data_IF_947549412990
#
_entry.id   IF_947549412990
#
_cell.length_a   1.000
_cell.length_b   1.000
_cell.length_c   1.000
_cell.angle_alpha   90.00
_cell.angle_beta   90.00
_cell.angle_gamma   90.00
#
_symmetry.space_group_name_H-M   'P 1'
#
loop_
_entity.id
_entity.type
_entity.pdbx_description
1 polymer ?
#
# COMPACT_ATOMS: atom_id res chain seq x y z
N UNK A 1 -16.24 -59.46 -12.41
CA UNK A 1 -16.56 -58.55 -12.19
C UNK A 1 -16.81 -58.32 -10.55
N UNK A 2 -16.71 -56.69 -10.56
CA UNK A 2 -16.73 -56.48 -9.28
C UNK A 2 -17.17 -55.37 -9.00
N UNK A 3 -17.67 -55.44 -7.78
CA UNK A 3 -18.87 -53.93 -7.67
C UNK A 3 -18.35 -52.77 -7.36
N UNK A 4 -18.53 -51.52 -7.90
CA UNK A 4 -18.06 -50.48 -7.43
C UNK A 4 -18.91 -50.06 -6.46
N UNK A 5 -18.34 -49.94 -4.94
CA UNK A 5 -19.09 -48.96 -4.16
C UNK A 5 -19.14 -47.53 -4.47
N UNK A 6 -20.31 -46.88 -4.40
CA UNK A 6 -20.23 -45.19 -4.95
C UNK A 6 -20.13 -44.76 -3.45
N UNK A 7 -19.47 -43.73 -2.88
CA UNK A 7 -19.74 -43.06 -1.90
C UNK A 7 -20.72 -42.25 -1.74
N UNK A 8 -22.13 -42.47 -0.86
CA UNK A 8 -23.06 -41.82 -0.73
C UNK A 8 -22.58 -40.64 0.09
N UNK A 9 -22.29 -39.29 -0.40
CA UNK A 9 -22.19 -38.17 0.71
C UNK A 9 -23.42 -38.25 1.63
N UNK A 10 -22.29 -38.15 2.96
CA UNK A 10 -22.94 -38.18 4.50
C UNK A 10 -23.76 -36.39 4.16
N UNK A 11 -24.86 -36.13 5.35
CA UNK A 11 -25.13 -34.86 5.14
C UNK A 11 -24.39 -33.99 6.09
N UNK A 12 -24.31 -33.14 6.12
CA UNK A 12 -23.38 -32.25 6.46
C UNK A 12 -24.17 -31.39 7.85
N UNK A 13 -23.06 -31.56 9.21
CA UNK A 13 -23.63 -31.06 10.28
C UNK A 13 -24.14 -29.96 9.91
N UNK A 14 -25.13 -29.16 10.49
CA UNK A 14 -26.01 -27.68 10.30
C UNK A 14 -25.06 -26.88 11.00
N UNK A 15 -23.65 -27.30 12.07
CA UNK A 15 -22.94 -26.08 13.00
C UNK A 15 -21.65 -26.13 11.99
N UNK A 16 -21.26 -26.35 11.06
CA UNK A 16 -19.99 -26.04 10.16
C UNK A 16 -20.60 -24.79 9.39
N UNK A 17 -19.43 -23.26 10.02
CA UNK A 17 -19.58 -22.24 9.10
C UNK A 17 -19.45 -22.86 7.58
N UNK A 18 -20.12 -22.19 6.93
CA UNK A 18 -19.84 -22.30 5.55
C UNK A 18 -19.03 -22.15 5.05
N UNK A 19 -18.31 -23.64 3.70
CA UNK A 19 -16.41 -23.55 3.57
C UNK A 19 -16.76 -22.54 2.40
N UNK A 20 -16.17 -21.13 3.11
CA UNK A 20 -15.81 -20.23 1.79
C UNK A 20 -14.83 -20.78 1.76
N UNK A 21 -14.65 -21.18 -0.30
CA UNK A 21 -14.34 -21.77 -1.18
C UNK A 21 -12.91 -20.97 -0.70
N UNK A 22 -11.60 -21.17 -0.60
CA UNK A 22 -10.42 -20.67 -0.65
C UNK A 22 -10.14 -20.13 -1.91
N UNK A 23 -10.34 -19.16 -1.87
CA UNK A 23 -10.17 -18.66 -3.84
C UNK A 23 -8.57 -18.18 -3.14
N UNK A 24 -7.69 -18.97 -4.22
CA UNK A 24 -6.11 -17.97 -4.23
C UNK A 24 -6.18 -16.51 -3.91
N UNK A 25 -5.57 -16.69 -2.80
CA UNK A 25 -5.37 -14.75 -2.81
C UNK A 25 -6.53 -14.03 -2.14
N UNK A 26 -7.14 -14.35 -1.51
CA UNK A 26 -7.96 -14.17 -0.12
C UNK A 26 -8.23 -14.20 0.88
N UNK A 27 -7.89 -13.18 2.16
CA UNK A 27 -7.93 -13.54 3.34
C UNK A 27 -8.95 -13.45 4.09
N UNK A 28 -9.87 -14.08 4.40
CA UNK A 28 -11.15 -14.49 5.34
C UNK A 28 -11.07 -13.69 6.71
N UNK A 29 -11.37 -12.68 7.26
CA UNK A 29 -11.31 -12.15 8.48
C UNK A 29 -12.12 -12.83 9.50
N UNK A 30 -12.19 -12.94 10.43
CA UNK A 30 -13.58 -12.72 11.38
C UNK A 30 -13.20 -11.98 12.49
N UNK A 31 -14.18 -10.59 12.54
CA UNK A 31 -14.01 -9.65 13.39
C UNK A 31 -12.73 -8.77 13.28
N UNK A 32 -12.96 -7.27 12.34
CA UNK A 32 -12.30 -6.70 12.21
C UNK A 32 -11.95 -5.44 13.93
N UNK A 33 -10.69 -5.53 13.74
CA UNK A 33 -10.02 -4.73 15.16
C UNK A 33 -10.30 -3.60 15.22
N UNK A 34 -11.37 -2.95 16.15
CA UNK A 34 -11.69 -1.80 16.50
C UNK A 34 -13.14 -1.85 16.22
N UNK A 35 -13.66 -0.34 16.32
CA UNK A 35 -15.34 -0.56 16.11
C UNK A 35 -15.97 0.33 14.84
N UNK A 36 -17.27 0.19 14.40
CA UNK A 36 -17.38 1.16 13.08
C UNK A 36 -16.85 2.15 12.96
N UNK A 37 -17.08 3.04 14.25
CA UNK A 37 -17.04 4.45 14.20
C UNK A 37 -15.43 4.90 13.55
N UNK A 38 -14.67 4.08 14.00
CA UNK A 38 -12.95 3.94 13.86
C UNK A 38 -12.84 3.59 12.41
N UNK A 39 -13.54 2.53 11.98
CA UNK A 39 -14.00 2.11 10.67
C UNK A 39 -14.05 3.04 9.63
N UNK A 40 -15.22 3.81 9.72
CA UNK A 40 -15.84 5.24 9.25
C UNK A 40 -15.24 5.74 8.89
N UNK A 41 -14.40 6.37 10.19
CA UNK A 41 -13.12 7.68 9.98
C UNK A 41 -12.30 7.42 9.41
N UNK A 42 -11.34 6.08 9.19
CA UNK A 42 -10.65 5.57 8.56
C UNK A 42 -10.97 5.67 7.10
N UNK A 43 -11.85 5.35 6.76
CA UNK A 43 -12.44 5.12 5.28
C UNK A 43 -12.82 6.41 4.90
N UNK A 44 -12.92 7.35 5.87
CA UNK A 44 -12.97 8.85 4.78
C UNK A 44 -11.67 9.40 4.68
N UNK A 45 -10.93 8.92 5.69
CA UNK A 45 -9.33 9.76 5.64
C UNK A 45 -8.17 9.17 4.11
N UNK A 46 -8.30 7.94 4.68
CA UNK A 46 -7.80 7.50 3.41
C UNK A 46 -8.21 7.47 1.83
N UNK A 47 -9.87 7.51 1.80
CA UNK A 47 -10.40 7.86 0.53
C UNK A 47 -9.94 9.29 0.03
N UNK A 48 -10.01 10.16 1.04
CA UNK A 48 -9.82 11.70 0.54
C UNK A 48 -8.43 11.92 0.48
N UNK A 49 -7.53 11.29 1.00
CA UNK A 49 -5.85 11.31 0.57
C UNK A 49 -5.67 10.30 -0.46
N UNK A 50 -6.39 9.12 -1.13
CA UNK A 50 -6.35 8.76 -2.42
C UNK A 50 -6.96 9.44 -3.65
N UNK A 51 -7.93 10.24 -3.34
CA UNK A 51 -8.84 11.28 -4.60
C UNK A 51 -8.00 11.75 -4.73
N UNK A 52 -7.35 12.94 -3.82
CA UNK A 52 -6.47 14.15 -3.60
C UNK A 52 -4.96 13.39 -4.54
N UNK A 53 -4.72 12.46 -4.24
CA UNK A 53 -3.61 11.68 -5.50
C UNK A 53 -3.75 11.37 -6.66
N UNK A 54 -4.98 10.71 -6.75
CA UNK A 54 -5.50 10.63 -8.14
C UNK A 54 -5.77 12.00 -9.13
N UNK A 55 -6.22 13.25 -8.43
CA UNK A 55 -6.42 14.26 -8.94
C UNK A 55 -5.28 14.91 -9.24
N UNK A 56 -4.39 14.79 -8.04
CA UNK A 56 -3.41 15.82 -8.62
C UNK A 56 -2.25 14.96 -9.70
N UNK A 57 -2.44 13.22 -10.19
CA UNK A 57 -1.87 12.51 -11.04
C UNK A 57 -2.65 13.20 -12.39
N UNK A 58 -4.04 13.21 -12.21
CA UNK A 58 -5.12 13.30 -13.80
C UNK A 58 -4.01 15.20 -14.14
N UNK A 59 -3.64 15.77 -13.30
CA UNK A 59 -3.38 17.15 -12.95
C UNK A 59 -1.55 16.87 -13.89
N UNK A 60 -1.14 16.14 -13.84
CA UNK A 60 0.33 15.62 -14.45
C UNK A 60 1.18 15.61 -13.77
N UNK A 61 1.04 14.90 -12.32
CA UNK A 61 2.29 14.73 -11.38
C UNK A 61 2.50 13.37 -11.04
N UNK A 62 3.64 12.90 -11.40
CA UNK A 62 4.07 11.62 -11.48
C UNK A 62 4.17 11.45 -9.78
N UNK A 63 3.56 9.70 -9.91
CA UNK A 63 3.65 9.37 -8.67
C UNK A 63 4.01 7.92 -8.28
N UNK A 64 4.58 7.87 -7.24
CA UNK A 64 5.19 6.73 -7.18
C UNK A 64 4.17 4.99 -7.61
N UNK A 65 4.88 4.28 -8.19
CA UNK A 65 4.26 2.78 -8.97
C UNK A 65 3.01 2.59 -7.99
N UNK A 66 3.27 2.12 -6.73
CA UNK A 66 2.15 1.93 -6.12
C UNK A 66 1.15 2.58 -6.01
N UNK A 67 0.79 3.92 -6.05
CA UNK A 67 0.18 4.92 -6.20
C UNK A 67 -0.38 5.15 -7.52
N UNK A 68 0.32 5.15 -8.75
CA UNK A 68 -0.04 5.32 -10.01
C UNK A 68 -1.28 4.67 -10.57
N UNK A 69 -1.63 4.99 -11.41
CA UNK A 69 -3.17 4.74 -12.29
C UNK A 69 -4.27 4.38 -11.32
N UNK A 70 -4.35 5.23 -9.96
CA UNK A 70 -5.64 5.08 -9.06
C UNK A 70 -5.73 3.78 -8.24
N UNK A 71 -4.19 2.56 -8.86
CA UNK A 71 -4.48 1.31 -8.56
C UNK A 71 -4.60 1.02 -6.60
N UNK A 72 -3.93 2.09 -5.84
CA UNK A 72 -4.51 2.15 -4.46
C UNK A 72 -6.05 2.94 -4.22
N UNK A 73 -6.16 3.67 -4.77
CA UNK A 73 -7.57 4.03 -4.71
C UNK A 73 -8.89 2.90 -5.46
N UNK A 74 -8.48 2.16 -6.14
CA UNK A 74 -9.51 1.61 -6.45
C UNK A 74 -9.59 -0.37 -5.69
N UNK A 75 -8.22 -0.19 -5.09
CA UNK A 75 -8.04 -1.01 -4.16
C UNK A 75 -8.80 -0.99 -2.64
N UNK A 76 -8.79 0.25 -2.66
CA UNK A 76 -9.20 1.07 -1.20
C UNK A 76 -11.05 0.68 -1.49
N UNK A 77 -11.27 1.34 -2.63
CA UNK A 77 -12.79 1.00 -2.70
C UNK A 77 -13.35 -0.27 -2.58
N UNK A 78 -12.30 -1.05 -3.28
CA UNK A 78 -13.27 -2.56 -3.15
C UNK A 78 -13.36 -3.01 -1.54
N UNK A 79 -12.60 -2.93 -0.71
CA UNK A 79 -12.40 -2.87 0.81
C UNK A 79 -12.99 -2.39 1.43
N UNK A 80 -13.01 -1.08 0.98
CA UNK A 80 -13.50 0.25 2.47
C UNK A 80 -14.71 -0.02 3.05
N UNK A 81 -15.78 -0.20 2.20
CA UNK A 81 -17.45 -0.75 2.25
C UNK A 81 -17.71 -2.14 3.43
N UNK A 82 -17.02 -3.26 3.01
CA UNK A 82 -16.60 -4.17 3.74
C UNK A 82 -16.49 -4.36 4.89
N UNK A 83 -14.99 -3.72 4.81
CA UNK A 83 -14.27 -3.15 6.80
C UNK A 83 -15.23 -2.38 7.40
N UNK A 84 -15.98 -1.45 6.66
CA UNK A 84 -16.87 -0.32 7.83
C UNK A 84 -17.98 -1.58 7.97
N UNK A 85 -18.55 -2.17 7.38
CA UNK A 85 -19.52 -3.40 7.89
C UNK A 85 -19.72 -4.28 8.82
N UNK A 86 -18.47 -4.41 8.40
CA UNK A 86 -18.16 -5.70 9.68
C UNK A 86 -17.04 -5.44 10.70
N UNK A 87 -16.74 -3.82 10.90
CA UNK A 87 -16.10 -3.73 12.05
C UNK A 87 -17.14 -3.28 13.06
N UNK A 88 -16.55 -3.83 14.61
CA UNK A 88 -17.23 -4.16 15.71
C UNK A 88 -18.59 -5.57 15.61
N UNK A 89 -18.49 -6.17 14.36
CA UNK A 89 -18.99 -7.46 14.58
C UNK A 89 -17.88 -8.45 14.82
N UNK A 90 -18.16 -9.57 16.16
CA UNK A 90 -17.12 -10.65 16.21
C UNK A 90 -17.73 -11.86 15.07
N UNK A 91 -18.75 -11.84 14.50
CA UNK A 91 -19.20 -13.12 14.02
C UNK A 91 -18.64 -12.09 12.17
N UNK A 92 -18.58 -10.72 11.76
CA UNK A 92 -18.67 -10.69 10.82
C UNK A 92 -17.64 -11.38 9.93
N UNK A 93 -17.74 -11.76 8.54
CA UNK A 93 -16.83 -12.52 7.74
C UNK A 93 -16.57 -11.70 6.92
N UNK A 94 -15.51 -11.58 6.68
CA UNK A 94 -14.75 -10.46 5.25
C UNK A 94 -13.84 -11.36 4.70
N UNK A 95 -14.17 -11.17 3.23
CA UNK A 95 -13.12 -11.41 2.32
C UNK A 95 -12.11 -10.17 1.69
N UNK A 96 -11.16 -10.31 2.07
CA UNK A 96 -10.06 -9.26 1.49
C UNK A 96 -9.17 -9.41 0.44
N UNK A 97 -8.87 -9.40 -0.97
CA UNK A 97 -8.06 -9.44 -1.97
C UNK A 97 -6.64 -9.48 -1.19
N UNK A 98 -5.53 -10.69 -0.87
CA UNK A 98 -4.47 -9.85 -0.82
C UNK A 98 -3.30 -9.11 -1.83
N UNK A 99 -3.66 -8.69 -3.38
CA UNK A 99 -3.50 -7.65 -3.44
C UNK A 99 -3.64 -6.74 -3.41
N UNK A 100 -5.23 -6.44 -3.31
CA UNK A 100 -5.43 -5.08 -2.62
C UNK A 100 -4.54 -4.50 -1.23
N UNK A 101 -4.45 -5.55 -0.13
CA UNK A 101 -4.04 -4.78 0.85
C UNK A 101 -2.41 -4.72 0.52
N UNK A 102 -1.72 -5.63 -0.27
CA UNK A 102 -0.35 -5.58 -0.68
C UNK A 102 -0.15 -3.90 -1.27
N UNK A 103 -1.60 -3.44 -1.99
CA UNK A 103 -1.28 -1.95 -3.28
C UNK A 103 -1.22 -1.34 -1.76
N UNK A 104 -2.42 -1.10 -0.40
CA UNK A 104 -2.42 -0.47 0.08
C UNK A 104 -1.19 -0.49 0.96
N UNK A 105 -0.35 -1.48 1.56
CA UNK A 105 0.64 -1.62 2.14
C UNK A 105 1.86 -1.26 1.56
N UNK A 106 2.02 -1.08 0.19
CA UNK A 106 2.96 -0.72 -0.74
C UNK A 106 3.02 0.90 -1.03
N UNK A 107 1.90 1.18 -1.21
CA UNK A 107 1.31 2.74 -1.18
C UNK A 107 1.92 3.63 0.14
N UNK A 108 1.38 3.13 1.19
CA UNK A 108 1.72 3.54 2.63
C UNK A 108 3.54 3.82 2.83
N UNK A 109 4.25 2.55 2.51
CA UNK A 109 5.54 2.51 2.28
C UNK A 109 6.15 3.86 1.58
N UNK A 110 5.77 3.85 0.18
CA UNK A 110 6.19 4.94 -0.76
C UNK A 110 6.22 6.39 -0.23
N UNK A 111 4.61 6.34 0.34
CA UNK A 111 4.52 7.82 1.00
C UNK A 111 5.48 8.17 1.95
N UNK A 112 5.62 7.04 2.91
CA UNK A 112 6.56 7.20 3.88
C UNK A 112 7.82 7.39 3.39
N UNK A 113 8.40 6.98 2.75
CA UNK A 113 9.80 7.10 2.40
C UNK A 113 9.89 8.43 1.47
N UNK A 114 9.14 8.82 0.66
CA UNK A 114 8.64 10.57 0.54
C UNK A 114 8.74 11.38 1.45
N UNK A 115 8.01 11.60 2.49
CA UNK A 115 8.19 12.28 3.86
C UNK A 115 9.34 12.07 4.56
N UNK A 116 9.72 10.85 4.52
CA UNK A 116 11.54 10.76 5.07
C UNK A 116 12.89 11.16 4.16
N UNK A 117 12.18 11.47 2.89
CA UNK A 117 12.91 11.77 1.68
C UNK A 117 13.17 13.45 2.10
N UNK A 118 11.92 14.13 2.26
CA UNK A 118 11.80 15.66 2.44
C UNK A 118 12.56 16.17 3.93
N UNK A 119 12.29 15.16 4.47
CA UNK A 119 12.62 15.50 6.15
C UNK A 119 14.07 15.72 5.96
N UNK A 120 14.97 14.32 5.17
CA UNK A 120 16.32 14.52 5.50
C UNK A 120 16.92 15.33 4.29
N UNK A 121 16.26 15.77 3.34
CA UNK A 121 16.87 17.01 2.72
C UNK A 121 16.29 18.15 3.20
N UNK A 122 15.76 18.25 4.36
CA UNK A 122 15.68 19.61 4.70
C UNK A 122 16.71 19.44 5.98
N UNK A 123 17.30 18.46 6.67
CA UNK A 123 18.31 18.25 7.83
C UNK A 123 19.56 18.55 6.89
N UNK A 124 19.66 18.36 5.53
CA UNK A 124 20.92 18.59 4.83
C UNK A 124 21.24 19.69 4.71
N UNK A 125 19.77 20.84 3.99
CA UNK A 125 19.87 21.89 3.74
C UNK A 125 19.28 23.09 5.11
N UNK A 126 19.19 22.80 6.08
CA UNK A 126 19.01 23.14 7.17
C UNK A 126 20.11 24.37 7.35
N UNK A 127 20.18 25.40 7.77
CA UNK A 127 20.72 26.66 8.17
C UNK A 127 22.35 26.10 8.26
N UNK A 128 23.04 26.54 7.23
CA UNK A 128 24.59 26.24 7.52
C UNK A 128 24.82 27.34 8.22
N UNK A 129 25.37 27.19 9.79
CA UNK A 129 25.85 27.95 10.17
C UNK A 129 27.00 28.53 9.82
N UNK A 130 26.84 29.84 9.17
CA UNK A 130 28.14 30.74 8.38
C UNK A 130 28.95 30.79 9.96
N UNK A 131 30.21 30.36 9.85
CA UNK A 131 31.51 30.94 11.04
C UNK A 131 31.05 32.47 10.82
N UNK A 132 30.70 32.88 12.09
CA UNK A 132 30.74 34.56 12.06
C UNK A 132 31.88 34.58 12.88
N UNK A 133 32.90 34.82 11.78
CA UNK A 133 34.39 35.01 12.43
C UNK A 133 34.77 36.67 11.78
N UNK A 134 34.82 37.41 12.37
CA UNK A 134 35.04 38.82 12.43
C UNK A 134 35.81 38.98 11.71
N UNK A 135 35.76 40.07 10.91
CA UNK A 135 36.76 41.39 10.11
C UNK A 135 38.11 41.29 9.02
N UNK A 136 37.90 41.58 8.27
CA UNK A 136 38.53 42.54 7.17
C UNK A 136 37.73 43.51 6.17
N UNK A 137 38.06 44.66 6.44
CA UNK A 137 37.39 45.41 5.42
C UNK A 137 38.02 45.16 3.52
N UNK A 138 37.52 45.22 2.83
CA UNK A 138 37.71 45.01 1.37
C UNK A 138 36.45 45.59 0.58
N UNK A 139 36.08 46.88 -0.37
CA UNK A 139 35.19 47.00 -0.77
C UNK A 139 35.75 46.03 -2.48
N UNK A 140 34.74 45.75 -3.24
CA UNK A 140 34.94 45.39 -4.44
C UNK A 140 32.85 45.14 -4.76
N UNK A 141 32.32 46.07 -5.81
CA UNK A 141 31.56 45.80 -6.46
C UNK A 141 32.05 45.15 -7.67
N UNK A 142 31.24 43.91 -8.16
CA UNK A 142 31.58 43.36 -9.28
C UNK A 142 30.20 42.38 -9.64
N UNK A 143 29.47 42.48 -10.49
CA UNK A 143 28.43 41.67 -10.93
C UNK A 143 29.02 40.41 -11.75
N UNK A 144 28.11 39.56 -12.01
CA UNK A 144 28.25 37.87 -12.07
C UNK A 144 28.96 36.86 -11.36
N UNK A 145 27.90 36.17 -10.61
CA UNK A 145 28.72 34.70 -10.59
C UNK A 145 27.69 33.89 -10.31
N UNK A 146 26.69 33.85 -12.27
CA UNK A 146 25.87 32.20 -12.37
C UNK A 146 26.95 31.22 -12.59
N UNK A 147 26.92 30.20 -11.43
CA UNK A 147 27.85 29.03 -11.73
C UNK A 147 26.61 27.94 -12.07
N UNK A 148 26.50 27.84 -12.95
CA UNK A 148 25.71 26.52 -13.61
C UNK A 148 26.20 25.16 -12.63
N UNK A 149 25.37 23.94 -12.63
CA UNK A 149 25.14 22.95 -11.84
C UNK A 149 24.09 22.44 -10.87
N UNK A 150 23.22 22.20 -11.31
CA UNK A 150 23.30 20.65 -11.42
C UNK A 150 21.73 20.34 -12.05
N UNK A 151 22.02 20.26 -13.57
CA UNK A 151 20.75 19.84 -14.40
C UNK A 151 20.83 17.81 -14.43
N UNK A 152 19.97 17.56 -13.47
CA UNK A 152 19.63 16.30 -13.50
C UNK A 152 18.61 16.20 -12.14
N UNK A 153 18.61 17.27 -11.25
CA UNK A 153 17.97 16.99 -9.60
C UNK A 153 16.62 18.00 -9.54
N UNK A 154 16.56 18.13 -10.72
CA UNK A 154 15.06 19.68 -10.01
C UNK A 154 13.80 19.14 -10.69
N UNK A 155 13.49 17.88 -11.15
CA UNK A 155 12.57 17.01 -12.39
C UNK A 155 12.24 16.58 -10.61
N UNK A 156 12.77 15.79 -10.00
CA UNK A 156 13.13 15.01 -9.17
C UNK A 156 12.44 15.27 -7.85
N UNK A 157 13.40 16.60 -7.17
CA UNK A 157 13.06 17.42 -6.20
C UNK A 157 11.56 18.38 -6.14
N UNK A 158 11.44 18.60 -7.49
CA UNK A 158 9.95 19.07 -8.09
C UNK A 158 9.02 18.31 -7.57
N UNK A 159 9.53 17.13 -8.08
CA UNK A 159 8.43 15.97 -7.73
C UNK A 159 7.89 15.87 -6.36
N UNK A 160 8.61 15.56 -5.38
CA UNK A 160 8.49 15.14 -4.35
C UNK A 160 7.96 16.06 -3.76
N UNK A 161 8.75 17.38 -3.79
CA UNK A 161 7.76 18.91 -3.31
C UNK A 161 6.52 19.29 -3.72
N UNK A 162 6.09 18.95 -4.63
CA UNK A 162 4.68 18.82 -5.14
C UNK A 162 3.80 17.65 -4.49
N UNK A 163 3.99 16.53 -3.82
CA UNK A 163 3.76 15.89 -3.28
C UNK A 163 3.62 15.37 -1.92
N UNK A 164 4.49 16.34 -1.61
CA UNK A 164 4.59 16.66 -0.04
C UNK A 164 3.47 17.73 0.35
N UNK A 165 3.49 18.58 -0.66
CA UNK A 165 2.37 19.60 -0.69
C UNK A 165 1.13 19.24 -0.29
N UNK A 166 1.21 17.88 -1.12
CA UNK A 166 -0.27 17.56 -1.57
C UNK A 166 -0.60 16.93 -0.39
N UNK A 167 0.16 16.23 0.50
CA UNK A 167 -0.37 15.90 1.33
C UNK A 167 -0.52 16.10 2.32
N UNK A 168 0.60 17.37 2.75
CA UNK A 168 0.11 18.05 3.91
C UNK A 168 -1.21 19.20 4.08
N UNK A 169 -1.40 19.36 2.43
CA UNK A 169 -3.09 19.81 2.01
C UNK A 169 -4.27 19.02 2.59
N UNK A 170 -3.81 17.73 1.87
CA UNK A 170 -4.79 16.61 2.52
C UNK A 170 -4.60 16.62 4.19
N UNK A 171 -4.05 16.57 4.96
CA UNK A 171 -3.85 16.44 6.07
C UNK A 171 -4.16 17.79 7.31
N UNK A 172 -3.85 18.89 6.48
CA UNK A 172 -4.68 19.97 7.25
C UNK A 172 -5.78 20.02 6.93
N UNK A 173 -6.37 19.51 5.43
CA UNK A 173 -8.46 19.38 5.23
C UNK A 173 -8.98 18.49 6.32
N UNK A 174 -8.50 17.71 6.92
CA UNK A 174 -8.46 16.36 7.69
C UNK A 174 -8.22 16.46 9.48
N UNK A 175 -7.34 17.70 9.57
CA UNK A 175 -7.28 17.77 11.02
C UNK A 175 -6.01 16.60 11.83
N UNK A 176 -5.02 16.25 10.67
CA UNK A 176 -4.31 15.10 11.40
C UNK A 176 -3.24 15.67 10.54
N UNK A 177 -1.84 14.99 11.84
CA UNK A 177 -0.62 15.49 11.25
C UNK A 177 -0.35 14.23 9.81
N UNK A 178 0.05 14.47 8.87
CA UNK A 178 0.92 13.89 7.79
C UNK A 178 0.78 12.42 7.83
N UNK A 179 2.19 12.70 8.88
CA UNK A 179 2.44 11.21 9.23
C UNK A 179 1.71 10.33 9.63
N UNK A 180 0.55 10.95 10.37
CA UNK A 180 -0.45 9.66 11.07
C UNK A 180 -1.14 9.38 9.74
N UNK A 181 -1.65 10.38 8.55
CA UNK A 181 -2.62 10.30 7.65
C UNK A 181 -1.66 9.09 6.84
N UNK A 182 -0.20 9.49 6.47
CA UNK A 182 0.00 8.14 5.79
C UNK A 182 0.31 6.74 6.35
N UNK A 183 0.69 6.70 8.10
CA UNK A 183 0.24 5.74 8.57
C UNK A 183 -0.79 4.96 8.69
N UNK A 184 -1.79 5.72 8.60
CA UNK A 184 -2.98 5.36 8.65
C UNK A 184 -3.47 4.29 7.73
N UNK A 185 -2.79 4.69 6.34
CA UNK A 185 -2.99 4.15 4.88
C UNK A 185 -2.28 2.65 4.98
N UNK A 186 -0.97 2.77 5.86
CA UNK A 186 0.36 1.53 5.68
C UNK A 186 -0.51 0.27 6.52
N UNK A 187 -1.32 1.31 7.85
CA UNK A 187 -2.14 0.47 8.92
C UNK A 187 -3.36 -0.62 8.42
N UNK A 188 -3.48 0.42 7.63
CA UNK A 188 -5.32 -0.26 6.81
C UNK A 188 -5.09 -1.06 5.95
N UNK A 189 -3.65 -1.07 5.29
CA UNK A 189 -3.56 -2.81 4.43
C UNK A 189 -2.79 -4.06 5.69
N UNK A 190 -2.47 -3.54 5.96
CA UNK A 190 -2.00 -4.67 7.34
C UNK A 190 -2.70 -5.02 8.10
N UNK A 191 -3.89 -4.46 8.58
CA UNK A 191 -4.81 -5.02 9.19
C UNK A 191 -6.10 -5.71 8.47
N UNK A 192 -6.13 -5.46 7.28
CA UNK A 192 -6.88 -5.77 6.09
C UNK A 192 -6.21 -7.26 5.40
N UNK A 193 -4.68 -7.32 5.19
CA UNK A 193 -4.46 -8.65 5.42
C UNK A 193 -3.13 -9.02 6.45
N UNK A 194 -3.33 -9.57 7.51
CA UNK A 194 -2.31 -9.62 8.22
C UNK A 194 -1.31 -10.84 7.51
N UNK A 195 0.21 -10.57 7.94
CA UNK A 195 1.30 -11.61 6.99
C UNK A 195 0.81 -13.07 7.72
N UNK A 196 0.13 -13.12 8.88
CA UNK A 196 0.16 -14.80 9.52
C UNK A 196 -1.13 -15.01 9.15
N UNK A 197 -2.11 -14.85 8.25
CA UNK A 197 -3.19 -15.12 7.80
C UNK A 197 -3.10 -15.07 6.07
N UNK A 198 -1.57 -14.76 5.70
CA UNK A 198 -1.73 -14.92 3.95
C UNK A 198 -0.72 -16.41 4.30
N UNK A 199 -1.59 -17.20 3.35
CA UNK A 199 -1.28 -18.43 2.96
C UNK A 199 -0.05 -17.73 2.42
N UNK A 200 1.24 -18.45 2.67
CA UNK A 200 2.42 -18.74 1.55
C UNK A 200 1.82 -19.55 0.35
N UNK A 201 1.46 -18.76 -0.48
CA UNK A 201 1.45 -19.74 -1.71
C UNK A 201 2.78 -20.05 -2.38
N UNK A 202 3.27 -21.10 -1.97
CA UNK A 202 4.69 -21.94 -2.39
C UNK A 202 5.18 -21.44 -3.50
N UNK A 203 6.33 -21.08 -3.44
CA UNK A 203 7.16 -20.73 -4.70
C UNK A 203 7.12 -21.95 -6.21
N UNK A 204 6.98 -20.97 -7.03
CA UNK A 204 7.39 -21.62 -8.25
C UNK A 204 6.30 -23.17 -8.95
N UNK A 205 5.25 -22.90 -9.14
CA UNK A 205 4.65 -24.04 -10.69
C UNK A 205 5.93 -23.46 -11.63
N UNK A 206 7.22 -24.10 -11.60
CA UNK A 206 7.92 -23.75 -12.55
C UNK A 206 7.46 -24.91 -13.60
N UNK A 207 7.16 -23.91 -14.84
CA UNK A 207 7.61 -24.42 -16.05
C UNK A 207 8.23 -25.41 -16.03
N UNK A 208 7.83 -26.64 -15.87
CA UNK A 208 8.93 -27.80 -16.31
C UNK A 208 7.90 -29.10 -17.55
N UNK A 209 8.67 -28.63 -18.54
CA UNK A 209 8.19 -29.13 -20.02
C UNK A 209 8.34 -30.36 -19.74
N UNK A 210 7.04 -31.39 -20.06
CA UNK A 210 6.89 -33.08 -21.32
C UNK A 210 7.90 -33.69 -20.18
N UNK A 211 6.90 -35.03 -19.77
CA UNK A 211 7.22 -36.22 -20.09
C UNK A 211 5.65 -37.24 -20.16
N UNK A 212 5.12 -37.43 -20.89
CA UNK A 212 4.13 -38.12 -21.40
C UNK A 212 4.42 -39.80 -20.82
N UNK A 213 3.53 -40.35 -19.77
CA UNK A 213 4.24 -42.26 -19.60
C UNK A 213 4.04 -42.84 -21.09
N UNK A 214 5.47 -43.21 -21.63
CA UNK A 214 5.60 -44.05 -22.10
C UNK A 214 5.30 -45.72 -21.68
N UNK A 215 4.60 -46.06 -22.89
CA UNK A 215 3.96 -47.92 -22.83
C UNK A 215 5.49 -48.60 -22.11
N UNK A 216 5.33 -49.41 -21.40
CA UNK A 216 5.58 -50.72 -21.50
C UNK A 216 6.97 -51.04 -21.10
N UNK A 217 7.46 -51.68 -20.02
CA UNK A 217 8.93 -52.87 -19.42
C UNK A 217 8.19 -53.36 -18.73
N UNK A 218 7.98 -54.55 -18.85
CA UNK A 218 7.82 -55.60 -17.84
C UNK A 218 9.17 -56.43 -17.74
N UNK A 219 10.15 -56.34 -16.93
CA UNK A 219 11.07 -57.57 -16.49
C UNK A 219 10.33 -58.37 -15.67
N UNK A 220 10.32 -59.55 -15.55
CA UNK A 220 9.89 -60.46 -14.19
C UNK A 220 8.70 -61.93 -14.35
#
# INVERSE_FOLDING_TARGET
MTPMSSPVPHPRRPDVPPAVPAQAGVVVHRGLPGDRATWARRAVLIGELLVALADAEAGGLELPPSLAGRRALRAWSRSAERAVAAAGDADAVVAVHTDDADVLAAAGRDLAAVLRHERDTRRRTGPRATPIGLAAGGTTDTTTGVTAGTTGTEGTAGTVGRLCAILHAAARRQDVAVEQLVAELGRAGRILAPGHLRHRSAAAHGTGAGTAPTRGAVAG
#
